data_IF_645864439581
#
_entry.id   IF_645864439581
#
_cell.length_a   1.000
_cell.length_b   1.000
_cell.length_c   1.000
_cell.angle_alpha   90.00
_cell.angle_beta   90.00
_cell.angle_gamma   90.00
#
_symmetry.space_group_name_H-M   'P 1'
#
loop_
_entity.id
_entity.type
_entity.pdbx_description
1 polymer ?
#
# COMPACT_ATOMS: atom_id res chain seq x y z
N UNK A 1 -24.03 4.19 2.59
CA UNK A 1 -22.75 3.67 2.14
C UNK A 1 -22.50 2.53 2.31
N UNK A 2 -22.26 1.71 1.25
CA UNK A 2 -22.18 0.32 1.42
C UNK A 2 -20.78 0.32 2.29
N UNK A 3 -20.45 -1.19 2.38
CA UNK A 3 -19.35 -1.34 3.16
C UNK A 3 -18.12 -1.82 2.18
N UNK A 4 -18.13 -1.78 0.98
CA UNK A 4 -17.03 -1.77 -0.11
C UNK A 4 -16.41 -0.40 0.07
N UNK A 5 -17.97 0.65 -0.44
CA UNK A 5 -17.31 1.89 -0.38
C UNK A 5 -16.38 2.60 0.72
N UNK A 6 -17.08 2.06 2.21
CA UNK A 6 -16.22 2.39 2.95
C UNK A 6 -14.94 1.72 2.90
N UNK A 7 -14.43 0.28 2.64
CA UNK A 7 -13.36 0.21 2.62
C UNK A 7 -12.40 1.11 1.61
N UNK A 8 -12.89 1.19 0.40
CA UNK A 8 -11.90 2.01 -0.75
C UNK A 8 -11.60 3.40 0.02
N UNK A 9 -12.58 3.90 0.56
CA UNK A 9 -12.08 4.87 1.19
C UNK A 9 -11.48 4.68 2.36
N UNK A 10 -11.07 3.95 2.91
CA UNK A 10 -10.33 3.76 4.49
C UNK A 10 -9.10 3.44 3.42
N UNK A 11 -8.95 2.30 2.50
CA UNK A 11 -7.48 1.91 1.56
C UNK A 11 -6.59 3.24 0.97
N UNK A 12 -8.05 4.02 0.35
CA UNK A 12 -7.49 5.25 -0.37
C UNK A 12 -6.70 6.47 0.92
N UNK A 13 -7.33 6.15 1.84
CA UNK A 13 -6.74 7.08 3.15
C UNK A 13 -5.05 6.72 3.60
N UNK A 14 -5.25 5.59 3.72
CA UNK A 14 -4.12 5.17 4.06
C UNK A 14 -3.09 5.66 2.45
N UNK A 15 -3.01 5.18 1.80
CA UNK A 15 -2.07 5.40 0.37
C UNK A 15 -1.98 6.45 0.51
N UNK A 16 -2.93 7.83 0.42
CA UNK A 16 -2.54 8.95 0.84
C UNK A 16 -1.94 9.38 1.64
N UNK A 17 -1.49 9.44 2.61
CA UNK A 17 -0.98 9.44 4.18
C UNK A 17 0.67 9.00 3.44
N UNK A 18 0.75 7.71 3.87
CA UNK A 18 1.97 7.21 3.09
C UNK A 18 2.15 8.19 1.48
N UNK A 19 1.86 8.51 0.78
CA UNK A 19 2.25 9.25 -0.29
C UNK A 19 2.85 10.64 0.26
N UNK A 20 2.22 11.05 1.25
CA UNK A 20 2.08 12.43 1.86
C UNK A 20 3.53 12.42 2.23
N UNK A 21 3.80 11.22 3.40
CA UNK A 21 5.51 10.87 4.41
C UNK A 21 6.08 10.89 3.14
N UNK A 22 5.87 9.82 1.77
CA UNK A 22 6.76 9.70 1.21
C UNK A 22 7.44 10.94 0.05
N UNK A 23 6.51 12.06 -0.27
CA UNK A 23 6.65 13.29 -0.86
C UNK A 23 7.52 14.41 0.33
N UNK A 24 7.04 14.12 1.49
CA UNK A 24 7.57 15.15 2.41
C UNK A 24 9.73 14.44 2.90
N UNK A 25 9.43 13.42 2.63
CA UNK A 25 10.80 12.92 2.72
C UNK A 25 11.80 13.08 0.83
N UNK A 26 11.36 14.11 0.38
CA UNK A 26 11.83 14.49 -0.93
C UNK A 26 11.21 13.75 -1.97
N UNK A 27 10.89 12.48 -2.16
CA UNK A 27 9.96 12.22 -3.00
C UNK A 27 10.85 11.22 -3.95
N UNK A 28 11.93 11.04 -3.78
CA UNK A 28 13.42 10.78 -5.00
C UNK A 28 14.12 9.51 -4.12
N UNK A 29 14.80 9.20 -5.35
CA UNK A 29 15.57 7.86 -4.68
C UNK A 29 16.67 8.27 -3.84
N UNK A 30 16.96 6.74 -2.60
CA UNK A 30 18.02 6.99 -2.32
C UNK A 30 18.87 5.72 -2.36
N UNK A 31 20.45 6.05 -2.20
CA UNK A 31 21.79 4.92 -2.42
C UNK A 31 22.50 4.90 -1.26
N UNK A 32 22.98 3.91 -1.29
CA UNK A 32 24.50 3.54 -0.60
C UNK A 32 25.99 3.69 -1.29
N UNK A 33 26.38 4.86 -1.13
CA UNK A 33 27.82 4.97 -2.00
C UNK A 33 28.87 4.16 -0.98
N UNK A 34 29.63 3.31 -2.15
CA UNK A 34 30.26 1.95 -1.65
C UNK A 34 31.55 2.62 -0.90
N UNK A 35 31.62 4.15 -1.06
CA UNK A 35 32.85 4.96 -0.62
C UNK A 35 32.71 5.19 0.90
N UNK A 36 31.58 4.73 1.33
CA UNK A 36 30.85 5.36 2.42
C UNK A 36 29.74 4.40 2.92
N UNK A 37 30.20 2.85 3.58
CA UNK A 37 29.38 1.90 3.77
C UNK A 37 29.05 2.53 5.33
N UNK A 38 27.86 2.07 5.27
CA UNK A 38 26.58 2.68 6.35
C UNK A 38 25.95 3.93 6.39
N UNK A 39 26.00 4.61 5.09
CA UNK A 39 25.65 5.62 4.92
C UNK A 39 24.39 5.84 4.21
N UNK A 40 23.10 5.82 3.94
CA UNK A 40 21.84 6.25 3.08
C UNK A 40 22.03 7.84 2.36
N UNK A 41 22.50 8.08 1.42
CA UNK A 41 22.24 9.25 0.87
C UNK A 41 21.25 9.84 0.04
N UNK A 42 20.33 10.71 -0.69
CA UNK A 42 20.12 11.09 -0.94
C UNK A 42 20.53 11.88 -2.34
N UNK A 43 19.87 12.68 -3.16
CA UNK A 43 20.41 13.99 -4.04
C UNK A 43 21.56 14.89 -4.04
N UNK A 44 21.90 15.10 -2.51
CA UNK A 44 22.13 16.91 -1.81
C UNK A 44 22.84 16.04 -0.87
N UNK A 45 23.15 14.71 -0.26
CA UNK A 45 24.26 14.38 0.05
C UNK A 45 23.80 13.11 1.32
N UNK A 46 24.29 12.58 2.79
CA UNK A 46 24.16 11.90 3.12
C UNK A 46 22.81 12.36 4.11
N UNK A 47 21.91 11.71 4.77
CA UNK A 47 20.35 11.40 5.27
C UNK A 47 20.31 10.45 6.66
N UNK A 48 21.09 9.40 6.08
CA UNK A 48 20.81 8.28 7.60
C UNK A 48 21.86 7.67 7.44
N UNK A 49 22.73 7.48 8.88
CA UNK A 49 23.86 6.85 8.85
C UNK A 49 23.87 5.16 9.95
N UNK A 50 23.50 4.35 9.75
CA UNK A 50 23.62 3.00 10.23
C UNK A 50 25.26 2.61 11.42
N UNK A 51 25.22 2.44 12.68
CA UNK A 51 26.05 2.02 13.45
C UNK A 51 26.57 0.56 13.16
N UNK A 52 25.84 -0.11 12.76
CA UNK A 52 25.32 -1.66 12.16
C UNK A 52 25.32 -2.06 10.86
N UNK A 53 26.29 -2.13 10.06
CA UNK A 53 26.25 -2.58 8.75
C UNK A 53 25.59 -3.81 8.39
N UNK A 54 24.66 -4.62 8.76
CA UNK A 54 23.65 -5.70 8.82
C UNK A 54 23.42 -5.63 7.52
N UNK A 55 23.45 -5.02 6.59
CA UNK A 55 22.57 -4.32 5.64
C UNK A 55 21.37 -3.56 5.99
N UNK A 56 21.05 -2.64 7.58
CA UNK A 56 20.37 -1.74 7.58
C UNK A 56 19.85 -0.49 6.68
N UNK A 57 21.15 0.37 6.15
CA UNK A 57 21.81 0.85 4.65
C UNK A 57 21.16 0.64 3.35
N UNK A 58 21.21 -0.27 3.33
CA UNK A 58 20.56 -1.15 1.68
C UNK A 58 19.56 -1.46 2.11
N UNK A 59 18.61 -2.02 3.10
CA UNK A 59 17.29 -1.80 3.33
C UNK A 59 16.39 -0.80 3.27
N UNK A 60 16.93 0.33 4.24
CA UNK A 60 16.20 1.51 4.27
C UNK A 60 16.67 2.24 3.01
N UNK A 61 17.89 2.18 1.97
CA UNK A 61 18.44 2.72 0.55
C UNK A 61 16.59 2.02 -0.51
N UNK A 62 16.79 1.16 -0.10
CA UNK A 62 15.55 -0.06 -1.17
C UNK A 62 13.84 0.46 -0.89
N UNK A 63 13.71 0.86 0.34
CA UNK A 63 13.02 1.60 0.95
C UNK A 63 12.76 2.95 0.47
N UNK A 64 12.72 3.70 -0.88
CA UNK A 64 13.39 4.62 -0.60
C UNK A 64 11.77 5.57 -1.03
N UNK A 65 11.77 6.58 -0.99
CA UNK A 65 10.85 7.38 -1.18
C UNK A 65 9.75 6.78 -2.88
N UNK A 66 10.81 7.21 -3.34
CA UNK A 66 10.47 7.24 -5.00
C UNK A 66 9.93 5.47 -5.25
N UNK A 67 10.38 4.78 -4.25
CA UNK A 67 9.67 3.08 -4.46
C UNK A 67 8.49 3.46 -3.89
N UNK A 68 8.26 3.81 -2.90
CA UNK A 68 6.82 3.86 -2.15
C UNK A 68 6.00 4.60 -2.99
N UNK A 69 6.22 5.79 -3.64
CA UNK A 69 5.31 6.25 -4.63
C UNK A 69 4.83 5.49 -6.03
N UNK A 70 6.01 4.93 -6.28
CA UNK A 70 5.80 3.92 -7.55
C UNK A 70 4.43 2.75 -6.63
N UNK A 71 4.71 2.25 -5.76
CA UNK A 71 4.04 1.03 -5.20
C UNK A 71 2.36 1.70 -5.49
N UNK A 72 2.22 2.73 -4.73
CA UNK A 72 1.08 3.67 -4.38
C UNK A 72 0.13 3.60 -5.42
N UNK A 73 1.07 4.55 -6.62
CA UNK A 73 0.30 4.37 -7.99
C UNK A 73 -0.05 2.81 -8.14
N UNK A 74 0.89 2.14 -8.32
CA UNK A 74 0.02 0.44 -9.10
C UNK A 74 -1.23 0.18 -7.97
N UNK A 75 -1.19 0.67 -6.16
CA UNK A 75 -2.10 -0.04 -5.39
C UNK A 75 -2.72 0.77 -6.16
N UNK A 76 -3.04 2.17 -6.58
CA UNK A 76 -4.40 3.20 -6.93
C UNK A 76 -4.98 2.57 -8.07
N UNK A 77 -4.80 1.74 -9.05
CA UNK A 77 -4.70 1.26 -10.47
C UNK A 77 -5.55 0.12 -9.99
N UNK A 78 -5.31 -0.58 -8.99
CA UNK A 78 -6.28 -2.10 -8.26
C UNK A 78 -7.63 -1.53 -7.94
N UNK A 79 -7.31 -0.34 -7.29
CA UNK A 79 -8.39 0.12 -6.15
C UNK A 79 -9.64 1.00 -7.18
N UNK A 80 -9.03 1.63 -8.08
CA UNK A 80 -10.00 2.09 -9.22
C UNK A 80 -10.40 1.03 -9.45
N UNK A 81 -9.94 0.13 -10.12
CA UNK A 81 -10.67 -1.07 -10.66
C UNK A 81 -11.62 -1.83 -10.06
N UNK A 82 -11.44 -1.96 -8.47
CA UNK A 82 -12.12 -2.67 -7.87
C UNK A 82 -13.72 -1.76 -7.94
N UNK A 83 -13.37 -0.19 -7.69
CA UNK A 83 -14.25 0.29 -7.46
C UNK A 83 -15.56 0.86 -8.12
N UNK A 84 -15.14 0.31 -9.45
CA UNK A 84 -15.90 0.49 -10.84
C UNK A 84 -17.07 -0.84 -10.67
N UNK A 85 -16.63 -2.36 -10.06
CA UNK A 85 -17.23 -3.43 -9.88
C UNK A 85 -17.65 -3.76 -8.16
N UNK A 86 -17.61 -2.50 -7.71
CA UNK A 86 -17.59 -2.82 -5.94
C UNK A 86 -19.21 -3.10 -5.47
N UNK A 87 -20.07 -2.82 -6.48
CA UNK A 87 -21.35 -2.84 -6.54
C UNK A 87 -21.63 -4.54 -6.17
N UNK A 88 -21.11 -5.29 -7.03
CA UNK A 88 -21.24 -6.89 -7.36
C UNK A 88 -20.64 -7.52 -6.58
N UNK A 89 -19.72 -6.85 -5.30
CA UNK A 89 -19.06 -8.13 -4.48
C UNK A 89 -19.70 -8.28 -3.49
N UNK A 90 -20.37 -8.40 -3.62
CA UNK A 90 -21.37 -9.34 -2.49
C UNK A 90 -21.57 -11.03 -2.18
N UNK A 91 -22.15 -10.99 -1.14
CA UNK A 91 -22.13 -12.47 -0.28
C UNK A 91 -22.93 -13.47 -1.65
N UNK A 92 -23.47 -13.06 -2.09
CA UNK A 92 -23.93 -14.11 -3.60
C UNK A 92 -23.75 -13.23 -4.54
N UNK A 93 -23.06 -13.37 -4.96
CA UNK A 93 -22.42 -12.87 -6.76
C UNK A 93 -23.52 -13.79 -7.83
N UNK A 94 -24.10 -12.95 -8.85
CA UNK A 94 -24.32 -13.70 -10.13
C UNK A 94 -23.06 -14.67 -10.60
N UNK A 95 -23.71 -15.56 -10.74
CA UNK A 95 -22.46 -16.15 -12.09
C UNK A 95 -22.07 -16.06 -13.26
N UNK A 96 -21.65 -14.58 -13.37
CA UNK A 96 -21.34 -13.61 -14.39
C UNK A 96 -19.61 -13.34 -14.46
N UNK A 97 -19.24 -12.83 -15.55
CA UNK A 97 -17.89 -11.81 -15.51
C UNK A 97 -17.92 -11.21 -14.22
N UNK A 98 -18.33 -10.42 -14.93
CA UNK A 98 -18.65 -9.24 -13.92
C UNK A 98 -18.49 -9.24 -12.14
N UNK A 99 -19.18 -9.92 -12.21
CA UNK A 99 -19.78 -10.30 -10.22
C UNK A 99 -18.21 -11.25 -10.17
N UNK A 100 -17.40 -12.02 -10.90
CA UNK A 100 -16.74 -12.47 -11.03
C UNK A 100 -15.27 -11.80 -10.31
N UNK A 101 -15.14 -10.59 -11.17
CA UNK A 101 -14.02 -9.51 -11.80
C UNK A 101 -14.11 -8.86 -10.19
N UNK A 102 -15.65 -8.63 -9.74
CA UNK A 102 -15.76 -8.10 -8.14
C UNK A 102 -15.23 -8.58 -6.70
N UNK A 103 -15.36 -9.96 -7.14
CA UNK A 103 -15.29 -10.41 -5.88
C UNK A 103 -13.64 -10.71 -6.00
N UNK A 104 -13.14 -11.45 -7.06
CA UNK A 104 -11.67 -11.40 -7.16
C UNK A 104 -11.10 -10.01 -6.79
N UNK A 105 -11.50 -8.44 -7.41
CA UNK A 105 -10.64 -7.74 -6.90
C UNK A 105 -11.10 -7.39 -5.55
N UNK A 106 -12.14 -7.63 -5.24
CA UNK A 106 -13.06 -7.00 -3.53
C UNK A 106 -11.64 -8.16 -2.69
N UNK A 107 -10.95 -9.33 -2.76
CA UNK A 107 -10.10 -10.55 -2.27
C UNK A 107 -8.89 -9.08 -1.76
N UNK A 108 -8.41 -8.81 -3.27
CA UNK A 108 -7.34 -7.58 -3.04
C UNK A 108 -7.16 -6.64 -2.22
N UNK A 109 -8.41 -5.68 -2.40
CA UNK A 109 -8.65 -4.53 -1.56
C UNK A 109 -9.13 -4.74 -0.16
N UNK A 110 -9.50 -5.82 0.16
CA UNK A 110 -9.03 -6.66 1.79
C UNK A 110 -8.25 -7.14 2.19
N UNK A 111 -6.96 -7.35 1.20
CA UNK A 111 -5.63 -7.64 1.95
C UNK A 111 -5.05 -6.20 1.77
N UNK A 112 -4.99 -5.16 1.19
CA UNK A 112 -4.98 -4.15 1.12
C UNK A 112 -5.30 -3.18 2.56
N UNK A 113 -6.62 -3.44 2.70
CA UNK A 113 -7.13 -3.12 3.81
C UNK A 113 -6.46 -3.90 5.61
N UNK A 114 -5.86 -4.86 5.32
CA UNK A 114 -5.34 -5.67 6.11
C UNK A 114 -4.16 -5.28 6.54
N UNK A 115 -3.36 -4.72 5.55
CA UNK A 115 -1.59 -4.17 5.82
C UNK A 115 -2.02 -3.11 7.25
N UNK A 116 -3.05 -2.30 7.48
CA UNK A 116 -3.39 -1.22 8.59
C UNK A 116 -4.60 -2.18 9.26
N UNK A 117 -4.62 -3.05 9.76
CA UNK A 117 -5.41 -3.67 10.28
C UNK A 117 -5.77 -3.17 12.12
N UNK A 118 -4.15 -2.40 12.36
CA UNK A 118 -4.19 -2.18 13.28
C UNK A 118 -4.87 -0.25 13.71
N UNK A 119 -5.11 0.25 12.45
CA UNK A 119 -5.84 1.37 12.38
C UNK A 119 -7.07 1.41 13.22
N UNK A 120 -7.59 2.03 14.17
CA UNK A 120 -9.00 2.56 15.01
C UNK A 120 -9.88 2.44 13.99
N UNK A 121 -9.86 2.97 12.59
CA UNK A 121 -10.61 3.03 11.74
C UNK A 121 -11.17 1.76 10.95
N UNK A 122 -10.09 0.86 10.81
CA UNK A 122 -10.28 -0.87 10.26
C UNK A 122 -11.14 -1.45 11.02
N UNK A 123 -11.91 -2.00 10.03
CA UNK A 123 -12.93 -2.53 10.35
C UNK A 123 -13.28 -4.22 9.98
N UNK A 124 -12.75 -4.80 11.18
CA UNK A 124 -12.56 -6.32 10.63
C UNK A 124 -13.67 -7.25 9.99
N UNK A 125 -15.12 -7.01 9.76
CA UNK A 125 -15.68 -7.16 9.06
C UNK A 125 -15.38 -7.54 7.55
N UNK A 126 -14.57 -6.28 6.97
CA UNK A 126 -14.39 -6.33 6.08
C UNK A 126 -13.19 -7.64 5.76
N UNK A 127 -12.73 -8.23 6.46
CA UNK A 127 -12.01 -9.33 6.42
C UNK A 127 -13.09 -10.68 5.61
N UNK A 128 -12.42 -11.63 4.89
CA UNK A 128 -13.53 -12.64 4.55
C UNK A 128 -13.51 -13.32 5.62
N UNK A 129 -15.07 -13.58 5.94
CA UNK A 129 -14.90 -14.55 6.90
C UNK A 129 -14.69 -15.66 6.54
N UNK A 130 -13.90 -16.75 6.20
CA UNK A 130 -13.63 -18.14 5.67
C UNK A 130 -14.60 -18.49 6.63
N UNK A 131 -16.01 -18.58 6.45
CA UNK A 131 -17.07 -19.81 7.24
C UNK A 131 -16.48 -21.10 6.66
N UNK A 132 -16.18 -21.48 7.72
CA UNK A 132 -15.93 -23.21 7.49
C UNK A 132 -16.86 -23.92 7.14
#
# INVERSE_FOLDING_TARGET
MTDNSEMVAFVRARLAEEEQVARAAGGQSWRCPAETPGEVHDRTGAIAFSLRTHGYDDHIALQDPARSLRRIETSRVLLDEYEEVAALDADRPHHDFASGRAVGLGFVVRQMAAEDAGHPDYQAKWLPRFTQ
#
